data_IF_339124832813
#
_entry.id   IF_339124832813
#
_cell.length_a   1.000
_cell.length_b   1.000
_cell.length_c   1.000
_cell.angle_alpha   90.00
_cell.angle_beta   90.00
_cell.angle_gamma   90.00
#
_symmetry.space_group_name_H-M   'P 1'
#
loop_
_entity.id
_entity.type
_entity.pdbx_description
1 polymer ?
#
# COMPACT_ATOMS: atom_id res chain seq x y z
N UNK A 1 -15.95 -5.54 16.80
CA UNK A 1 -14.62 -4.44 16.57
C UNK A 1 -14.35 -5.74 15.45
N UNK A 2 -13.98 -5.20 14.51
CA UNK A 2 -13.18 -5.88 13.10
C UNK A 2 -12.46 -4.60 12.70
N UNK A 3 -10.89 -5.31 12.92
CA UNK A 3 -9.68 -4.72 11.90
C UNK A 3 -9.38 -5.09 11.14
N UNK A 4 -9.28 -4.15 10.25
CA UNK A 4 -8.44 -4.82 8.76
C UNK A 4 -7.01 -3.99 8.53
N UNK A 5 -6.27 -4.74 8.43
CA UNK A 5 -4.77 -4.25 8.26
C UNK A 5 -4.52 -4.50 6.54
N UNK A 6 -4.18 -3.76 6.10
CA UNK A 6 -3.88 -3.96 4.67
C UNK A 6 -2.47 -3.68 4.17
N UNK A 7 -1.84 -4.82 3.38
CA UNK A 7 -0.33 -3.92 2.88
C UNK A 7 -0.77 -3.26 1.37
N UNK A 8 -0.62 -1.86 1.76
CA UNK A 8 -0.77 -1.17 1.07
C UNK A 8 0.27 -0.63 -0.56
N UNK A 9 1.30 -1.69 0.01
CA UNK A 9 2.45 -1.63 -1.11
C UNK A 9 1.84 -2.39 -1.91
N UNK A 10 1.38 -3.52 -1.36
CA UNK A 10 0.55 -4.98 -2.43
C UNK A 10 -0.08 -4.24 -3.02
N UNK A 11 -0.83 -3.45 -2.20
CA UNK A 11 -2.49 -3.36 -3.26
C UNK A 11 -1.99 -2.17 -4.37
N UNK A 12 -1.22 -1.31 -4.46
CA UNK A 12 -0.21 -0.48 -5.13
C UNK A 12 0.31 -1.14 -6.51
N UNK A 13 0.99 -2.15 -6.43
CA UNK A 13 1.58 -2.91 -7.13
C UNK A 13 0.20 -3.59 -7.96
N UNK A 14 -0.64 -4.57 -7.23
CA UNK A 14 -1.85 -5.17 -7.91
C UNK A 14 -2.46 -4.13 -8.20
N UNK A 15 -2.69 -3.17 -8.38
CA UNK A 15 -3.93 -1.77 -9.19
C UNK A 15 -3.02 -1.72 -10.40
N UNK A 16 -1.46 -1.66 -10.23
CA UNK A 16 -0.85 -1.09 -11.58
C UNK A 16 -0.57 -2.52 -12.77
N UNK A 17 -0.45 -3.16 -12.36
CA UNK A 17 -0.45 -4.61 -12.85
C UNK A 17 -1.70 -5.19 -12.80
N UNK A 18 -2.35 -4.85 -13.13
CA UNK A 18 -4.53 -5.25 -13.34
C UNK A 18 -4.76 -4.91 -14.72
N UNK A 19 -5.48 -5.72 -15.05
CA UNK A 19 -6.12 -6.08 -16.59
C UNK A 19 -6.94 -4.00 -16.75
N UNK A 20 -7.17 -3.41 -15.86
CA UNK A 20 -7.29 -1.93 -16.04
C UNK A 20 -7.06 -1.05 -17.58
N UNK A 21 -7.75 -0.23 -17.72
CA UNK A 21 -7.19 0.55 -19.25
C UNK A 21 -5.79 1.34 -17.90
N UNK A 22 -4.93 1.79 -19.15
CA UNK A 22 -4.02 3.04 -18.56
C UNK A 22 -4.94 4.31 -18.72
N UNK A 23 -4.65 4.51 -17.51
CA UNK A 23 -4.99 6.39 -17.50
C UNK A 23 -3.91 7.00 -16.11
N UNK A 24 -3.83 8.08 -15.87
CA UNK A 24 -3.39 8.85 -14.86
C UNK A 24 -3.28 8.41 -13.80
N UNK A 25 -2.51 8.00 -12.52
CA UNK A 25 -3.13 7.44 -11.34
C UNK A 25 -3.35 6.19 -11.08
N UNK A 26 -3.40 5.63 -12.28
CA UNK A 26 -4.09 4.07 -12.59
C UNK A 26 -3.64 3.23 -10.98
N UNK A 27 -2.69 3.18 -10.59
CA UNK A 27 -2.13 2.62 -9.40
C UNK A 27 -2.86 3.07 -8.19
N UNK A 28 -2.56 3.98 -7.46
CA UNK A 28 -3.51 5.31 -6.89
C UNK A 28 -4.92 4.77 -6.69
N UNK A 29 -5.56 5.09 -7.88
CA UNK A 29 -6.62 5.29 -8.31
C UNK A 29 -7.49 3.57 -7.74
N UNK A 30 -6.53 2.45 -8.78
CA UNK A 30 -7.22 1.28 -8.08
C UNK A 30 -7.15 0.58 -6.48
N UNK A 31 -6.32 1.25 -6.08
CA UNK A 31 -5.48 0.99 -4.58
C UNK A 31 -7.18 1.58 -4.11
N UNK A 32 -7.50 2.50 -3.91
CA UNK A 32 -8.16 3.38 -3.32
C UNK A 32 -9.72 3.07 -3.89
N UNK A 33 -10.11 2.80 -4.82
CA UNK A 33 -11.37 2.07 -5.09
C UNK A 33 -11.52 0.63 -4.00
N UNK A 34 -10.20 -0.17 -4.41
CA UNK A 34 -10.00 -1.09 -3.59
C UNK A 34 -10.88 -1.01 -2.17
N UNK A 35 -10.07 0.27 -1.81
CA UNK A 35 -10.30 0.49 -0.13
C UNK A 35 -11.92 0.63 0.11
N UNK A 36 -12.48 1.27 -0.73
CA UNK A 36 -13.85 1.75 -0.91
C UNK A 36 -14.94 0.84 -0.87
N UNK A 37 -14.47 -0.49 -2.05
CA UNK A 37 -15.22 -1.67 -2.00
C UNK A 37 -15.06 -2.48 -0.47
N UNK A 38 -13.78 -2.43 -0.02
CA UNK A 38 -14.20 -2.68 1.13
C UNK A 38 -14.51 -2.33 2.17
N UNK A 39 -14.47 -1.12 2.54
CA UNK A 39 -15.66 0.21 3.18
C UNK A 39 -17.07 -0.36 3.17
N UNK A 40 -17.16 -0.18 1.90
CA UNK A 40 -18.84 -0.46 1.37
C UNK A 40 -19.47 -1.65 1.66
N UNK A 41 -18.68 -3.17 2.08
CA UNK A 41 -18.99 -4.27 2.02
C UNK A 41 -19.89 -4.70 3.26
N UNK A 42 -20.69 -5.05 3.28
CA UNK A 42 -21.47 -5.64 4.91
C UNK A 42 -21.79 -6.38 5.33
N UNK A 43 -20.66 -7.16 4.69
CA UNK A 43 -20.40 -8.70 5.02
C UNK A 43 -19.04 -8.61 5.73
N UNK A 44 -18.36 -7.22 5.25
CA UNK A 44 -16.99 -7.06 6.49
C UNK A 44 -16.93 -6.57 7.55
N UNK A 45 -18.17 -5.84 8.03
CA UNK A 45 -18.40 -5.19 8.72
C UNK A 45 -17.27 -3.76 9.55
N UNK A 46 -16.17 -3.15 8.85
CA UNK A 46 -15.04 -2.62 8.68
C UNK A 46 -15.76 -1.89 9.95
N UNK A 47 -14.42 -1.53 11.00
CA UNK A 47 -14.90 -0.82 12.08
C UNK A 47 -13.76 0.10 11.86
N UNK A 48 -12.02 -0.73 12.26
CA UNK A 48 -11.49 0.12 11.80
C UNK A 48 -10.20 -0.63 10.44
N UNK A 49 -9.72 0.66 10.38
CA UNK A 49 -8.66 0.16 9.20
C UNK A 49 -7.34 1.37 9.28
N UNK A 50 -6.14 -0.19 9.39
CA UNK A 50 -5.16 0.20 9.08
C UNK A 50 -4.30 0.50 7.68
N UNK A 51 -3.53 1.04 6.52
CA UNK A 51 -2.87 0.63 5.50
C UNK A 51 -1.30 0.87 6.02
N UNK A 52 -0.41 -0.04 5.80
CA UNK A 52 1.31 -0.16 5.72
C UNK A 52 1.57 0.26 4.27
N UNK A 53 2.43 1.30 3.91
CA UNK A 53 3.51 1.35 2.73
C UNK A 53 4.70 1.03 3.36
N UNK A 54 5.44 0.43 2.19
CA UNK A 54 7.34 0.23 2.60
C UNK A 54 7.61 1.47 1.79
N UNK A 55 7.41 2.78 2.02
CA UNK A 55 7.55 4.14 1.55
C UNK A 55 8.31 5.32 2.29
N UNK A 56 9.48 6.25 2.55
CA UNK A 56 10.69 5.06 1.41
C UNK A 56 10.85 4.01 2.78
N UNK A 57 11.37 2.94 2.34
CA UNK A 57 11.26 1.64 2.98
C UNK A 57 13.41 1.56 3.32
N UNK A 58 13.67 1.56 3.96
CA UNK A 58 15.09 0.57 4.21
C UNK A 58 15.47 0.19 5.28
N UNK A 59 15.38 -1.38 5.80
CA UNK A 59 15.10 -2.39 6.71
C UNK A 59 16.63 -2.65 7.29
N UNK A 60 16.59 -3.56 8.88
CA UNK A 60 17.53 -3.92 8.84
C UNK A 60 18.05 -5.13 8.08
N UNK A 61 16.97 -5.36 6.80
CA UNK A 61 17.25 -6.71 6.22
C UNK A 61 18.36 -6.42 5.07
N UNK A 62 18.36 -4.92 4.72
CA UNK A 62 19.46 -4.39 3.31
C UNK A 62 20.52 -4.33 4.00
N UNK A 63 20.90 -3.95 5.43
CA UNK A 63 22.28 -4.93 5.79
C UNK A 63 22.62 -6.02 6.31
N UNK A 64 21.89 -6.94 6.43
CA UNK A 64 21.72 -8.04 6.06
C UNK A 64 22.34 -8.65 5.01
N UNK A 65 21.39 -8.50 4.06
CA UNK A 65 21.17 -8.80 2.63
C UNK A 65 21.88 -7.90 1.53
N UNK A 66 22.83 -8.05 0.68
CA UNK A 66 23.25 -7.64 -0.47
C UNK A 66 21.75 -7.78 -1.37
N UNK A 67 21.30 -6.80 -2.30
CA UNK A 67 20.56 -6.37 -2.83
C UNK A 67 18.86 -6.72 -2.86
N UNK A 68 18.47 -6.93 -1.94
CA UNK A 68 17.42 -7.47 -0.99
C UNK A 68 16.50 -6.12 -1.22
N UNK A 69 15.44 -5.91 -1.29
CA UNK A 69 14.51 -4.78 -1.54
C UNK A 69 14.77 -3.89 -2.65
N UNK A 70 15.86 -4.32 -3.49
CA UNK A 70 16.69 -3.44 -4.99
C UNK A 70 15.21 -2.48 -5.63
N UNK A 71 15.31 -1.33 -5.95
CA UNK A 71 13.95 -1.00 -6.84
C UNK A 71 14.40 -1.03 -8.11
N UNK A 72 15.29 -2.32 -8.65
CA UNK A 72 15.78 -2.80 -9.80
C UNK A 72 14.18 -3.12 -10.20
N UNK A 73 13.69 -2.69 -11.55
CA UNK A 73 13.01 -3.36 -12.28
C UNK A 73 11.59 -2.78 -12.07
N UNK A 74 11.12 -1.94 -11.11
CA UNK A 74 10.27 -1.02 -10.64
C UNK A 74 9.87 -0.06 -11.73
N UNK A 75 8.39 0.02 -12.13
CA UNK A 75 8.33 1.00 -13.00
C UNK A 75 8.14 2.27 -12.90
N UNK A 76 9.45 3.14 -13.45
CA UNK A 76 9.24 4.60 -13.07
C UNK A 76 7.73 5.34 -12.32
N UNK A 77 6.62 5.28 -13.49
CA UNK A 77 5.65 5.63 -13.28
C UNK A 77 4.64 5.39 -11.83
N UNK A 78 5.13 3.68 -11.69
CA UNK A 78 4.99 3.14 -10.42
C UNK A 78 5.08 4.11 -9.10
N UNK A 79 6.43 4.03 -8.93
CA UNK A 79 6.75 4.80 -7.85
C UNK A 79 6.58 6.16 -8.03
N UNK A 80 6.27 6.91 -8.85
CA UNK A 80 5.40 8.16 -8.78
C UNK A 80 4.57 8.28 -7.90
N UNK A 81 3.48 6.88 -7.54
CA UNK A 81 2.02 7.10 -7.45
C UNK A 81 2.03 6.82 -6.10
N UNK A 82 3.39 6.60 -4.81
CA UNK A 82 3.30 5.79 -3.57
C UNK A 82 3.15 6.77 -3.10
N UNK A 83 3.66 8.33 -2.74
CA UNK A 83 2.93 9.24 -2.08
C UNK A 83 1.44 9.90 -1.90
N UNK A 84 1.06 9.56 -3.30
CA UNK A 84 -0.62 10.12 -3.95
C UNK A 84 -1.44 8.51 -3.33
N UNK A 85 -0.66 7.35 -3.21
CA UNK A 85 -1.16 6.45 -2.74
C UNK A 85 -1.18 6.83 -1.09
N UNK A 86 -0.82 6.86 -0.65
CA UNK A 86 -0.52 7.28 0.89
C UNK A 86 -1.66 8.31 1.40
N UNK A 87 -1.35 9.38 0.52
CA UNK A 87 -2.42 10.97 0.42
C UNK A 87 -3.92 9.92 0.18
N UNK A 88 -4.36 9.64 -0.71
CA UNK A 88 -5.62 8.99 -1.24
C UNK A 88 -6.06 7.72 0.39
N UNK A 89 -5.43 6.91 0.56
CA UNK A 89 -5.64 6.49 1.62
C UNK A 89 -5.66 6.95 2.97
N UNK A 90 -5.19 8.55 3.26
CA UNK A 90 -5.42 8.97 4.41
C UNK A 90 -6.72 10.02 3.92
N UNK A 91 -6.83 10.29 3.06
CA UNK A 91 -8.25 10.87 2.79
C UNK A 91 -9.74 9.92 2.69
N UNK A 92 -9.45 8.69 2.66
CA UNK A 92 -10.29 7.42 3.07
C UNK A 92 -10.67 7.87 4.28
N UNK A 93 -10.11 8.31 5.06
CA UNK A 93 -10.23 8.06 6.71
C UNK A 93 -9.28 6.54 7.73
N UNK A 94 -8.61 6.26 6.70
CA UNK A 94 -7.57 5.02 6.96
C UNK A 94 -6.51 5.44 7.91
N UNK A 95 -6.09 4.64 8.67
CA UNK A 95 -4.61 4.88 9.65
C UNK A 95 -3.61 4.35 8.42
N UNK A 96 -2.45 5.47 8.14
CA UNK A 96 -1.58 5.42 7.24
C UNK A 96 -0.06 4.99 8.14
N UNK A 97 0.18 3.47 7.87
CA UNK A 97 1.89 3.66 8.44
C UNK A 97 2.47 3.97 7.22
N UNK A 98 3.26 4.95 7.13
CA UNK A 98 4.62 4.81 5.90
C UNK A 98 5.83 4.63 6.68
N UNK A 99 6.15 3.15 6.55
CA UNK A 99 7.01 2.26 7.05
C UNK A 99 8.51 2.71 6.39
N UNK A 100 9.53 2.76 7.52
CA UNK A 100 10.59 3.36 6.75
C UNK A 100 11.90 2.42 7.63
N UNK A 101 11.86 1.94 8.70
CA UNK A 101 13.36 1.36 9.35
C UNK A 101 12.50 -0.41 9.76
N UNK A 102 11.09 -0.67 9.85
CA UNK A 102 10.39 -2.13 9.56
C UNK A 102 9.21 -2.20 8.53
N UNK A 103 9.38 -3.14 7.61
CA UNK A 103 8.56 -3.43 6.16
C UNK A 103 7.10 -3.27 7.00
N UNK A 104 6.04 -3.56 5.34
CA UNK A 104 5.15 -3.50 5.98
C UNK A 104 4.22 -4.63 6.28
N UNK A 105 5.09 -5.41 6.20
CA UNK A 105 4.61 -6.82 6.68
C UNK A 105 4.85 -7.27 8.33
N UNK A 106 5.63 -6.49 8.55
CA UNK A 106 6.31 -6.10 10.10
C UNK A 106 5.01 -5.31 11.11
N UNK A 107 4.84 -4.36 10.03
CA UNK A 107 3.60 -3.10 10.79
C UNK A 107 2.37 -4.01 11.08
N UNK A 108 1.99 -5.51 10.22
CA UNK A 108 0.74 -5.86 10.27
C UNK A 108 1.00 -6.98 10.85
N UNK A 109 2.09 -7.73 11.49
CA UNK A 109 2.27 -8.60 12.21
C UNK A 109 1.96 -8.09 13.67
N UNK A 110 2.80 -6.56 14.29
CA UNK A 110 2.39 -6.13 15.43
C UNK A 110 1.38 -5.47 16.29
#
# INVERSE_FOLDING_TARGET
MRLHLVDGTFELFRAHYSKRPAQPLKATRGMAQSLLVLLANPAEQVTHLAVAFDNPIRSFRNDLFADYKSDEGVPPELRAQFDAAEEATRAIGAVVWSMREFEADDALAT
#
